data_IF_287830841106
#
_entry.id   IF_287830841106
#
_cell.length_a   1.000
_cell.length_b   1.000
_cell.length_c   1.000
_cell.angle_alpha   90.00
_cell.angle_beta   90.00
_cell.angle_gamma   90.00
#
_symmetry.space_group_name_H-M   'P 1'
#
loop_
_entity.id
_entity.type
_entity.pdbx_description
1 polymer ?
#
# COMPACT_ATOMS: atom_id res chain seq x y z
N UNK A 1 -19.56 -8.08 31.48
CA UNK A 1 -18.85 -7.43 33.27
C UNK A 1 -18.49 -8.61 33.71
N UNK A 2 -19.32 -9.49 34.03
CA UNK A 2 -18.15 -11.21 34.38
C UNK A 2 -16.94 -11.15 33.93
N UNK A 3 -17.41 -11.22 32.76
CA UNK A 3 -16.01 -11.91 31.58
C UNK A 3 -14.78 -10.78 32.00
N UNK A 4 -14.49 -10.00 32.29
CA UNK A 4 -13.93 -8.52 32.41
C UNK A 4 -13.42 -8.59 33.76
N UNK A 5 -13.97 -9.25 34.81
CA UNK A 5 -14.03 -9.43 36.02
C UNK A 5 -13.03 -10.80 36.13
N UNK A 6 -13.02 -11.80 35.79
CA UNK A 6 -12.39 -13.20 35.34
C UNK A 6 -11.35 -12.61 34.89
N UNK A 7 -11.08 -12.13 33.72
CA UNK A 7 -9.31 -11.70 32.88
C UNK A 7 -8.69 -10.47 33.80
N UNK A 8 -9.04 -10.53 35.16
CA UNK A 8 -9.03 -9.34 35.81
C UNK A 8 -8.35 -8.25 34.98
N UNK A 9 -9.16 -7.42 34.15
CA UNK A 9 -8.95 -6.44 33.27
C UNK A 9 -10.16 -5.44 33.75
N UNK A 10 -9.46 -4.37 34.42
CA UNK A 10 -10.43 -3.25 33.81
C UNK A 10 -11.40 -2.62 33.42
N UNK A 11 -12.41 -2.16 33.24
CA UNK A 11 -12.90 -1.04 32.23
C UNK A 11 -12.07 0.24 31.78
N UNK A 12 -10.87 0.27 32.15
CA UNK A 12 -10.53 1.28 31.17
C UNK A 12 -9.35 0.44 30.35
N UNK A 13 -8.89 -0.39 31.73
CA UNK A 13 -7.57 -1.23 30.44
C UNK A 13 -8.51 -1.58 28.89
N UNK A 14 -9.63 -2.21 29.37
CA UNK A 14 -10.31 -2.76 27.86
C UNK A 14 -10.61 -1.39 27.09
N UNK A 15 -11.07 -0.09 27.83
CA UNK A 15 -11.30 1.07 26.90
C UNK A 15 -9.78 1.22 26.10
N UNK A 16 -9.08 1.11 26.63
CA UNK A 16 -7.46 1.35 26.18
C UNK A 16 -7.45 0.56 25.12
N UNK A 17 -7.17 -0.40 25.25
CA UNK A 17 -7.08 -2.01 24.30
C UNK A 17 -8.24 -1.41 23.30
N UNK A 18 -9.40 -1.26 23.47
CA UNK A 18 -10.70 -0.90 22.47
C UNK A 18 -10.33 0.58 21.58
N UNK A 19 -9.49 0.98 22.21
CA UNK A 19 -8.50 2.31 21.46
C UNK A 19 -7.15 2.00 20.43
N UNK A 20 -6.48 1.14 20.64
CA UNK A 20 -5.69 0.66 20.37
C UNK A 20 -5.60 -0.21 18.94
N UNK A 21 -6.58 -0.45 18.86
CA UNK A 21 -7.31 -1.36 17.82
C UNK A 21 -8.18 -0.68 17.40
N UNK A 22 -8.46 0.60 17.21
CA UNK A 22 -9.11 2.12 16.42
C UNK A 22 -10.90 2.12 16.62
N UNK A 23 -11.67 0.71 17.76
CA UNK A 23 -12.67 0.71 18.01
C UNK A 23 -12.92 2.38 19.55
N UNK A 24 -13.12 3.36 19.02
CA UNK A 24 -13.68 4.06 19.92
C UNK A 24 -14.82 4.34 20.71
N UNK A 25 -15.78 3.67 19.95
CA UNK A 25 -16.87 3.66 20.59
C UNK A 25 -17.50 2.30 20.48
N UNK A 26 -17.73 2.00 21.78
CA UNK A 26 -18.06 0.21 22.04
C UNK A 26 -19.58 0.27 21.04
N UNK A 27 -20.52 1.32 20.86
CA UNK A 27 -21.56 1.27 19.87
C UNK A 27 -21.14 0.76 18.44
N UNK A 28 -20.34 0.87 18.16
CA UNK A 28 -19.76 0.19 16.56
C UNK A 28 -19.32 -0.86 16.47
N UNK A 29 -19.12 -1.66 17.90
CA UNK A 29 -18.35 -2.84 17.79
C UNK A 29 -19.50 -4.31 17.86
N UNK A 30 -19.28 -5.05 17.11
CA UNK A 30 -19.98 -6.37 16.94
C UNK A 30 -19.81 -7.38 17.80
N UNK A 31 -18.51 -7.38 18.03
CA UNK A 31 -17.99 -8.87 18.68
C UNK A 31 -16.57 -7.63 19.49
N UNK A 32 -16.04 -8.80 20.28
CA UNK A 32 -14.83 -8.36 21.20
C UNK A 32 -14.21 -9.64 21.50
N UNK A 33 -13.18 -10.31 21.13
CA UNK A 33 -12.64 -11.72 21.60
C UNK A 33 -11.36 -11.37 22.13
N UNK A 34 -11.02 -12.04 23.63
CA UNK A 34 -9.92 -12.06 24.15
C UNK A 34 -9.11 -13.25 23.93
N UNK A 35 -7.87 -13.20 23.00
CA UNK A 35 -7.46 -14.50 22.80
C UNK A 35 -6.33 -14.92 24.74
N UNK A 36 -5.72 -15.92 24.07
CA UNK A 36 -5.01 -16.95 25.24
C UNK A 36 -3.87 -16.09 25.34
N UNK A 37 -3.61 -15.33 24.70
CA UNK A 37 -2.26 -14.41 24.70
C UNK A 37 -2.59 -13.37 25.90
N UNK A 38 -3.98 -12.75 25.77
CA UNK A 38 -4.34 -11.32 26.84
C UNK A 38 -4.64 -10.21 25.58
N UNK A 39 -4.16 -10.59 24.31
CA UNK A 39 -5.43 -9.94 23.18
C UNK A 39 -6.37 -10.13 23.03
N UNK A 40 -6.60 -8.53 22.65
CA UNK A 40 -7.96 -8.32 22.08
C UNK A 40 -8.13 -7.75 20.67
N UNK A 41 -8.72 -8.98 20.27
CA UNK A 41 -9.26 -8.77 18.75
C UNK A 41 -10.71 -7.92 18.96
N UNK A 42 -11.36 -7.62 17.73
CA UNK A 42 -12.22 -6.62 17.76
C UNK A 42 -13.09 -7.16 16.22
N UNK A 43 -13.95 -7.16 15.95
CA UNK A 43 -15.17 -6.82 14.73
C UNK A 43 -16.31 -5.67 15.22
N UNK A 44 -16.19 -4.98 14.14
CA UNK A 44 -17.28 -3.88 14.15
C UNK A 44 -18.43 -4.53 13.25
N UNK A 45 -19.25 -3.76 13.57
CA UNK A 45 -21.27 -3.70 13.12
C UNK A 45 -20.21 -3.81 11.85
N UNK A 46 -21.55 -4.47 10.76
CA UNK A 46 -21.09 -4.53 9.10
C UNK A 46 -21.35 -3.27 8.33
N UNK A 47 -22.14 -2.42 8.96
CA UNK A 47 -22.63 -0.83 8.56
C UNK A 47 -21.10 0.24 9.01
N UNK A 48 -19.83 -0.30 9.93
CA UNK A 48 -19.12 0.54 10.34
C UNK A 48 -17.97 0.01 9.73
N UNK A 49 -18.28 -1.03 9.17
CA UNK A 49 -16.34 -1.65 8.44
C UNK A 49 -15.72 -0.47 7.35
N UNK A 50 -14.96 -0.33 6.88
CA UNK A 50 -14.36 0.35 5.94
C UNK A 50 -15.22 -0.31 4.55
N UNK A 51 -15.08 0.42 3.51
CA UNK A 51 -15.84 -0.61 2.30
C UNK A 51 -14.13 -0.76 1.75
N UNK A 52 -14.79 -2.19 1.18
CA UNK A 52 -13.68 -2.97 0.38
C UNK A 52 -13.59 -2.38 -0.76
N UNK A 53 -12.42 -2.64 -1.65
CA UNK A 53 -12.49 -2.55 -3.55
C UNK A 53 -13.69 -3.78 -3.83
N UNK A 54 -13.98 -4.66 -3.11
CA UNK A 54 -14.73 -5.70 -3.56
C UNK A 54 -16.28 -5.00 -3.25
N UNK A 55 -16.49 -4.59 -2.58
CA UNK A 55 -17.90 -4.22 -1.88
C UNK A 55 -18.60 -3.12 -2.92
N UNK A 56 -17.30 -2.29 -4.12
CA UNK A 56 -17.40 -1.12 -4.93
C UNK A 56 -17.98 -2.04 -6.42
N UNK A 57 -17.55 -3.12 -6.49
CA UNK A 57 -17.55 -3.80 -7.46
C UNK A 57 -16.35 -3.42 -8.66
N UNK A 58 -15.19 -2.98 -7.63
CA UNK A 58 -13.66 -2.71 -8.35
C UNK A 58 -13.16 -3.77 -8.26
N UNK A 59 -12.16 -4.08 -9.31
CA UNK A 59 -11.54 -5.63 -9.68
C UNK A 59 -9.77 -4.28 -8.96
N UNK A 60 -9.90 -5.21 -8.46
CA UNK A 60 -8.18 -4.76 -8.03
C UNK A 60 -7.20 -5.10 -8.11
N UNK A 61 -5.81 -5.51 -8.89
CA UNK A 61 -5.21 -6.04 -9.52
C UNK A 61 -4.22 -6.71 -8.29
N UNK A 62 -3.47 -7.88 -7.79
CA UNK A 62 -2.91 -8.55 -6.87
C UNK A 62 -2.09 -7.65 -6.65
N UNK A 63 -1.47 -7.49 -5.50
CA UNK A 63 -0.25 -6.57 -4.88
C UNK A 63 0.80 -7.38 -4.69
N UNK A 64 1.70 -8.05 -5.23
CA UNK A 64 2.82 -8.43 -4.58
C UNK A 64 3.64 -7.11 -3.69
N UNK A 65 4.24 -8.06 -2.59
CA UNK A 65 4.82 -7.40 -1.32
C UNK A 65 6.11 -6.81 -2.12
N UNK A 66 6.26 -5.71 -1.95
CA UNK A 66 7.82 -4.74 -2.45
C UNK A 66 9.00 -5.17 -1.99
N UNK A 67 9.73 -5.30 -3.43
CA UNK A 67 11.31 -5.92 -2.82
C UNK A 67 12.10 -4.94 -2.52
N UNK A 68 12.78 -4.95 -1.90
CA UNK A 68 14.09 -4.13 -1.52
C UNK A 68 14.93 -4.67 -2.13
N UNK A 69 15.57 -3.80 -3.30
CA UNK A 69 16.57 -4.10 -4.15
C UNK A 69 18.05 -3.22 -3.62
N UNK A 70 17.75 -2.24 -3.19
CA UNK A 70 19.24 -1.28 -2.19
C UNK A 70 18.68 -1.20 -0.82
N UNK A 71 19.67 -1.14 0.04
CA UNK A 71 19.56 -0.90 1.35
C UNK A 71 21.27 -0.35 1.64
N UNK A 72 21.54 0.71 2.73
CA UNK A 72 22.66 1.15 2.90
C UNK A 72 23.29 1.45 1.63
N UNK A 73 23.31 2.07 0.63
CA UNK A 73 24.05 1.87 -0.52
C UNK A 73 24.28 0.85 -1.35
N UNK A 74 23.81 -0.49 -0.53
CA UNK A 74 24.42 -1.83 -1.64
C UNK A 74 23.44 -2.68 -2.07
N UNK A 75 23.40 -2.85 -3.24
CA UNK A 75 22.41 -3.67 -3.87
C UNK A 75 22.40 -5.27 -3.67
N UNK A 76 21.04 -5.43 -3.32
CA UNK A 76 20.49 -6.72 -2.88
C UNK A 76 20.16 -7.41 -3.81
N UNK A 77 20.93 -8.12 -4.78
CA UNK A 77 20.48 -9.41 -5.30
C UNK A 77 19.19 -10.21 -5.51
N UNK A 78 18.91 -10.35 -4.65
CA UNK A 78 18.08 -11.46 -4.02
C UNK A 78 16.71 -10.72 -4.38
N UNK A 79 16.22 -9.19 -3.84
CA UNK A 79 15.40 -8.77 -4.42
C UNK A 79 14.86 -8.23 -5.90
N UNK A 80 16.02 -8.37 -6.40
CA UNK A 80 16.37 -7.62 -7.62
C UNK A 80 15.51 -9.36 -8.69
N UNK A 81 16.14 -10.40 -7.91
CA UNK A 81 15.91 -11.56 -8.85
C UNK A 81 14.08 -11.84 -8.33
N UNK A 82 14.13 -11.40 -6.83
CA UNK A 82 12.45 -12.31 -6.67
C UNK A 82 11.65 -11.07 -7.73
N UNK A 83 11.94 -9.88 -7.81
CA UNK A 83 11.68 -9.02 -8.47
C UNK A 83 11.09 -9.50 -10.26
N UNK A 84 11.88 -9.90 -10.66
CA UNK A 84 12.19 -10.58 -12.31
C UNK A 84 13.13 -9.38 -12.65
N UNK A 85 14.02 -8.87 -12.45
CA UNK A 85 14.59 -7.76 -12.66
C UNK A 85 16.49 -7.90 -11.81
N UNK A 86 17.03 -7.11 -13.06
CA UNK A 86 18.78 -7.42 -12.65
C UNK A 86 19.37 -6.30 -12.62
N UNK A 87 20.64 -6.18 -12.45
CA UNK A 87 21.47 -4.94 -11.72
C UNK A 87 21.46 -3.92 -13.19
N UNK A 88 21.70 -4.28 -14.56
CA UNK A 88 21.27 -3.53 -15.66
C UNK A 88 20.08 -2.47 -15.33
N UNK A 89 18.76 -3.25 -15.12
CA UNK A 89 17.65 -2.53 -14.90
C UNK A 89 18.14 -1.61 -13.88
N UNK A 90 18.80 -1.84 -12.67
CA UNK A 90 18.99 -0.93 -11.59
C UNK A 90 19.73 0.13 -11.83
N UNK A 91 20.55 0.10 -12.22
CA UNK A 91 21.49 1.00 -12.81
C UNK A 91 21.11 2.03 -13.65
N UNK A 92 20.18 1.66 -14.63
CA UNK A 92 19.50 2.55 -15.76
C UNK A 92 18.73 3.14 -14.95
N UNK A 93 18.16 2.69 -13.93
CA UNK A 93 16.70 3.39 -13.30
C UNK A 93 17.26 4.39 -12.24
N UNK A 94 18.41 4.54 -11.97
CA UNK A 94 19.58 5.34 -11.19
C UNK A 94 19.61 6.25 -11.68
N UNK A 95 20.24 6.27 -13.22
CA UNK A 95 21.06 7.21 -14.28
C UNK A 95 20.14 7.97 -14.41
N UNK A 96 18.45 7.43 -14.93
CA UNK A 96 17.48 8.23 -15.24
C UNK A 96 17.01 9.37 -14.10
N UNK A 97 17.34 8.83 -13.09
CA UNK A 97 16.90 9.62 -11.86
C UNK A 97 18.23 10.57 -11.33
N UNK A 98 19.18 10.23 -11.81
CA UNK A 98 20.72 11.12 -12.09
C UNK A 98 20.74 10.90 -10.30
N UNK A 99 21.02 9.71 -9.74
CA UNK A 99 21.31 9.15 -8.34
C UNK A 99 22.40 8.37 -8.43
N UNK A 100 23.20 8.60 -7.70
CA UNK A 100 24.34 7.78 -7.31
C UNK A 100 23.99 6.43 -6.41
N UNK A 101 24.63 5.36 -6.27
CA UNK A 101 24.13 4.16 -5.38
C UNK A 101 24.25 4.72 -4.02
N UNK A 102 25.64 4.86 -3.88
CA UNK A 102 25.89 5.42 -2.51
C UNK A 102 25.30 6.24 -1.54
N UNK A 103 24.38 7.03 -2.47
CA UNK A 103 23.88 7.62 -1.81
C UNK A 103 22.02 7.39 -1.38
N UNK A 104 22.08 6.29 -1.98
CA UNK A 104 20.99 5.60 -1.64
C UNK A 104 20.51 5.04 -0.39
N UNK A 105 19.45 5.52 0.54
CA UNK A 105 19.64 4.75 1.69
C UNK A 105 18.19 3.57 1.67
N UNK A 106 17.54 3.48 0.67
CA UNK A 106 16.45 2.16 0.47
C UNK A 106 15.81 2.45 -0.47
N UNK A 107 16.04 1.82 -1.36
CA UNK A 107 15.55 1.17 -2.80
C UNK A 107 14.53 -0.11 -2.94
N UNK A 108 13.12 0.41 -3.25
CA UNK A 108 12.17 -1.25 -3.27
C UNK A 108 11.75 -0.74 -4.19
N UNK A 109 11.05 -1.86 -5.50
CA UNK A 109 10.18 -1.84 -6.05
C UNK A 109 9.18 -2.44 -6.28
N UNK A 110 7.77 -1.70 -6.55
CA UNK A 110 6.73 -2.41 -6.25
C UNK A 110 5.67 -3.36 -7.19
N UNK A 111 4.84 -3.75 -7.22
CA UNK A 111 4.51 -4.97 -8.52
C UNK A 111 4.15 -3.98 -9.67
N UNK A 112 3.99 -3.20 -9.65
CA UNK A 112 3.90 -2.38 -10.71
C UNK A 112 5.25 -2.13 -11.54
N UNK A 113 6.45 -2.50 -10.97
CA UNK A 113 7.52 -2.40 -11.54
C UNK A 113 7.89 -0.59 -11.17
N UNK A 114 7.57 -0.01 -10.31
CA UNK A 114 8.38 1.50 -10.27
C UNK A 114 8.94 1.71 -9.03
N UNK A 115 10.08 1.74 -9.20
CA UNK A 115 11.34 2.26 -8.53
C UNK A 115 11.31 3.43 -7.34
N UNK A 116 10.76 3.11 -6.15
CA UNK A 116 10.69 4.35 -5.06
C UNK A 116 12.55 4.14 -4.33
N UNK A 117 12.95 5.47 -4.03
CA UNK A 117 14.20 5.60 -3.85
C UNK A 117 14.15 6.65 -2.38
N UNK A 118 14.59 6.18 -1.43
CA UNK A 118 14.95 6.94 -0.31
C UNK A 118 16.21 7.65 -0.63
N UNK A 119 16.81 8.64 -0.30
CA UNK A 119 18.04 9.01 -0.17
C UNK A 119 18.71 9.56 1.27
N UNK A 120 20.12 9.48 1.26
CA UNK A 120 20.77 9.98 2.58
C UNK A 120 20.55 11.65 2.43
N UNK A 121 21.09 12.04 1.46
CA UNK A 121 20.54 13.60 1.22
C UNK A 121 19.30 14.28 0.32
N UNK A 122 18.81 14.80 1.56
CA UNK A 122 16.97 15.58 1.63
C UNK A 122 17.39 16.38 0.41
N UNK A 123 18.51 17.20 -0.13
CA UNK A 123 18.11 18.28 -0.79
C UNK A 123 18.25 17.82 -2.35
N UNK A 124 18.71 16.38 -2.07
CA UNK A 124 17.59 15.76 -3.90
C UNK A 124 16.22 15.79 -4.54
N UNK A 125 15.64 16.70 -4.65
CA UNK A 125 13.86 16.61 -4.51
C UNK A 125 13.99 15.33 -6.18
N UNK A 126 13.78 14.08 -5.97
CA UNK A 126 13.82 12.95 -6.83
C UNK A 126 12.17 13.51 -7.68
N UNK A 127 12.32 13.55 -9.17
CA UNK A 127 11.09 13.53 -9.34
C UNK A 127 10.10 12.64 -9.45
N UNK A 128 8.98 12.92 -9.08
CA UNK A 128 8.15 11.72 -9.30
C UNK A 128 7.58 11.46 -10.84
N UNK A 129 8.28 10.35 -10.95
CA UNK A 129 7.84 10.08 -12.57
C UNK A 129 6.17 9.92 -12.59
N UNK A 130 5.79 11.08 -13.63
CA UNK A 130 4.27 10.78 -13.73
C UNK A 130 3.33 10.35 -15.14
N UNK A 131 4.23 9.24 -15.40
CA UNK A 131 4.55 8.60 -16.44
C UNK A 131 3.03 7.31 -16.53
N UNK A 132 2.68 6.88 -15.33
CA UNK A 132 1.37 6.63 -14.87
C UNK A 132 0.49 6.80 -14.84
N UNK A 133 0.31 8.63 -14.56
CA UNK A 133 -0.91 9.32 -14.98
C UNK A 133 -1.46 10.17 -16.03
N UNK A 134 0.24 10.46 -16.74
CA UNK A 134 0.03 10.84 -18.54
C UNK A 134 -0.37 9.57 -18.79
N UNK A 135 -0.07 8.17 -18.98
CA UNK A 135 -0.60 6.94 -19.61
C UNK A 135 -2.00 6.74 -19.36
N UNK A 136 -2.37 6.57 -18.32
CA UNK A 136 -3.69 6.45 -18.18
C UNK A 136 -4.78 7.64 -18.53
N UNK A 137 -4.28 9.16 -18.27
CA UNK A 137 -5.00 10.08 -19.21
C UNK A 137 -5.19 9.84 -20.95
N UNK A 138 -4.06 9.45 -21.52
CA UNK A 138 -4.02 9.11 -22.52
C UNK A 138 -4.63 7.43 -23.35
N UNK A 139 -5.06 6.87 -22.65
CA UNK A 139 -5.80 5.95 -22.56
C UNK A 139 -7.24 6.17 -22.45
N UNK A 140 -7.61 7.01 -21.07
CA UNK A 140 -9.00 7.46 -21.42
C UNK A 140 -9.20 8.42 -22.27
N UNK A 141 -8.26 9.19 -23.11
CA UNK A 141 -8.71 10.25 -24.01
C UNK A 141 -9.22 8.89 -25.36
N UNK A 142 -8.10 8.43 -25.69
CA UNK A 142 -8.32 6.89 -26.94
C UNK A 142 -9.45 6.14 -26.76
N UNK A 143 -9.75 6.06 -25.06
CA UNK A 143 -11.62 5.38 -24.94
C UNK A 143 -12.77 6.35 -25.77
N UNK A 144 -12.40 7.67 -24.90
CA UNK A 144 -13.59 8.78 -25.16
C UNK A 144 -14.10 9.28 -26.65
N UNK A 145 -12.58 8.74 -27.30
CA UNK A 145 -12.69 9.36 -29.17
C UNK A 145 -13.27 8.31 -29.47
N UNK A 146 -12.66 6.96 -29.07
CA UNK A 146 -13.35 5.80 -30.22
C UNK A 146 -15.11 5.99 -29.67
N UNK A 147 -15.27 6.25 -28.80
CA UNK A 147 -16.73 5.95 -28.03
C UNK A 147 -17.34 7.42 -29.21
N UNK A 148 -16.93 7.97 -28.88
CA UNK A 148 -17.21 9.02 -29.84
C UNK A 148 -17.68 8.87 -31.47
N UNK A 149 -16.28 8.26 -31.74
CA UNK A 149 -16.27 7.87 -33.71
C UNK A 149 -17.72 6.76 -33.83
N UNK A 150 -18.04 5.59 -33.05
CA UNK A 150 -19.02 4.74 -32.97
C UNK A 150 -20.64 5.81 -32.78
N UNK A 151 -20.59 6.70 -32.07
CA UNK A 151 -21.76 7.30 -31.95
C UNK A 151 -22.42 8.31 -33.34
N UNK A 152 -21.30 8.87 -33.83
CA UNK A 152 -21.01 9.43 -35.10
C UNK A 152 -21.42 8.24 -36.45
N UNK A 153 -20.97 6.96 -36.21
CA UNK A 153 -21.20 6.22 -37.66
C UNK A 153 -22.50 5.57 -37.41
N UNK A 154 -23.92 5.61 -35.82
CA UNK A 154 -24.61 5.02 -36.01
C UNK A 154 -26.14 6.30 -36.55
N UNK A 155 -25.36 7.01 -37.32
CA UNK A 155 -26.58 7.74 -37.60
C UNK A 155 -26.43 8.27 -38.96
#
# INVERSE_FOLDING_TARGET
EDNLSKERITGQEFLQEMRSKKAFSLADVEFAVMETNGDINVSLKADKKPVTPYDLGKQVSSKAEPQTVILDGNILNEGLTNAGLNKSWLTTQLEMKGVSIENVFLGQVDSSGDLYLDIFDDMIQIPKAQVKEMLYASIQKSQADLMSFSLDCDN
#
